data_IF_506471768087
#
_entry.id   IF_506471768087
#
_cell.length_a   1.000
_cell.length_b   1.000
_cell.length_c   1.000
_cell.angle_alpha   90.00
_cell.angle_beta   90.00
_cell.angle_gamma   90.00
#
_symmetry.space_group_name_H-M   'P 1'
#
loop_
_entity.id
_entity.type
_entity.pdbx_description
1 polymer ?
#
# COMPACT_ATOMS: atom_id res chain seq x y z
N UNK A 1 -41.13 9.02 -9.00
CA UNK A 1 -40.80 10.42 -9.49
C UNK A 1 -39.51 10.64 -10.29
N UNK A 2 -39.85 10.16 -11.58
CA UNK A 2 -38.99 10.56 -12.99
C UNK A 2 -37.94 9.69 -13.46
N UNK A 3 -37.96 8.46 -13.53
CA UNK A 3 -37.90 7.90 -15.09
C UNK A 3 -36.82 9.10 -15.68
N UNK A 4 -36.21 7.98 -17.09
CA UNK A 4 -36.22 6.86 -17.53
C UNK A 4 -34.54 6.83 -18.03
N UNK A 5 -33.62 5.99 -18.23
CA UNK A 5 -33.43 4.73 -19.15
C UNK A 5 -32.39 5.15 -20.61
N UNK A 6 -31.77 4.13 -20.51
CA UNK A 6 -31.29 3.82 -21.87
C UNK A 6 -30.44 4.51 -22.72
N UNK A 7 -29.37 3.70 -23.57
CA UNK A 7 -29.07 3.44 -24.71
C UNK A 7 -27.72 4.38 -25.59
N UNK A 8 -26.62 3.54 -25.47
CA UNK A 8 -26.05 2.62 -26.66
C UNK A 8 -26.51 3.64 -27.77
N UNK A 9 -25.55 3.71 -28.97
CA UNK A 9 -25.29 3.48 -30.04
C UNK A 9 -24.77 5.04 -30.78
N UNK A 10 -23.97 5.11 -31.81
CA UNK A 10 -24.19 6.08 -32.85
C UNK A 10 -24.60 4.68 -34.31
N UNK A 11 -25.25 5.43 -35.56
CA UNK A 11 -24.49 6.25 -36.65
C UNK A 11 -25.05 7.11 -37.52
N UNK A 12 -24.59 7.24 -38.54
CA UNK A 12 -24.56 7.66 -40.34
C UNK A 12 -25.68 8.77 -40.81
N UNK A 13 -24.89 9.44 -41.53
CA UNK A 13 -25.06 9.69 -42.91
C UNK A 13 -26.01 10.55 -43.12
N UNK A 14 -26.19 11.39 -43.94
CA UNK A 14 -25.98 11.65 -45.40
C UNK A 14 -26.16 13.38 -45.76
N UNK A 15 -25.81 14.16 -46.61
CA UNK A 15 -26.22 14.41 -47.67
C UNK A 15 -25.10 15.43 -48.55
N UNK A 16 -24.69 14.93 -49.36
CA UNK A 16 -24.07 15.07 -50.76
C UNK A 16 -24.98 16.49 -51.38
N UNK A 17 -23.91 17.68 -51.79
CA UNK A 17 -24.04 18.22 -52.81
C UNK A 17 -22.84 18.49 -54.15
N UNK A 18 -22.58 17.56 -54.55
CA UNK A 18 -21.55 17.72 -55.72
C UNK A 18 -21.11 19.71 -56.41
N UNK A 19 -20.45 19.43 -56.60
CA UNK A 19 -20.07 20.35 -57.87
C UNK A 19 -18.42 20.61 -58.18
N UNK A 20 -17.71 19.65 -59.05
CA UNK A 20 -15.95 20.16 -59.43
C UNK A 20 -16.19 21.11 -60.45
N UNK A 21 -15.70 21.81 -60.43
CA UNK A 21 -14.69 22.78 -61.05
C UNK A 21 -14.06 23.77 -61.03
N UNK A 22 -12.75 23.68 -60.70
CA UNK A 22 -11.76 24.73 -60.69
C UNK A 22 -11.78 25.11 -62.53
N UNK A 23 -11.86 26.22 -62.88
CA UNK A 23 -11.73 26.98 -64.04
C UNK A 23 -11.19 27.96 -63.64
N UNK A 24 -9.92 27.61 -64.89
CA UNK A 24 -8.98 28.41 -65.35
C UNK A 24 -9.50 29.80 -66.44
N UNK A 25 -9.08 30.93 -66.05
CA UNK A 25 -9.27 31.43 -67.51
C UNK A 25 -10.90 32.13 -67.79
N UNK A 26 -11.19 33.38 -68.65
CA UNK A 26 -11.96 33.48 -69.28
C UNK A 26 -13.05 35.03 -68.64
N UNK A 27 -12.59 36.01 -69.28
CA UNK A 27 -13.10 37.21 -69.56
C UNK A 27 -14.83 37.00 -69.53
N UNK A 28 -15.48 38.36 -68.93
CA UNK A 28 -16.27 39.03 -69.10
C UNK A 28 -17.07 40.01 -67.48
N UNK A 29 -16.21 41.30 -67.32
CA UNK A 29 -17.44 42.52 -68.08
C UNK A 29 -18.68 42.22 -68.03
N UNK A 30 -18.99 42.96 -67.33
CA UNK A 30 -20.70 44.37 -67.25
C UNK A 30 -21.07 44.57 -65.94
N UNK A 31 -21.38 45.89 -65.68
CA UNK A 31 -21.56 47.05 -64.24
C UNK A 31 -20.58 47.24 -64.02
N UNK A 32 -19.90 48.35 -64.86
CA UNK A 32 -20.26 50.03 -65.38
C UNK A 32 -21.39 50.31 -64.03
N UNK A 33 -21.26 51.32 -63.39
CA UNK A 33 -20.88 52.97 -64.23
C UNK A 33 -19.90 53.87 -63.01
N UNK A 34 -19.23 54.03 -63.22
CA UNK A 34 -18.82 55.67 -63.37
C UNK A 34 -18.58 56.60 -61.90
N UNK A 35 -17.72 56.61 -61.24
CA UNK A 35 -16.87 57.99 -61.03
C UNK A 35 -15.30 58.30 -60.96
N UNK A 36 -14.77 58.93 -61.78
CA UNK A 36 -13.40 58.88 -61.80
C UNK A 36 -12.95 59.71 -60.55
N UNK A 37 -11.62 58.97 -60.54
CA UNK A 37 -10.30 59.93 -59.61
C UNK A 37 -10.59 61.01 -59.14
N UNK A 38 -9.73 60.95 -57.66
CA UNK A 38 -8.81 61.39 -56.82
C UNK A 38 -8.79 61.02 -55.80
N UNK A 39 -7.79 61.02 -54.99
CA UNK A 39 -7.12 60.99 -53.69
C UNK A 39 -7.12 59.21 -52.74
N UNK A 40 -5.80 58.79 -52.82
CA UNK A 40 -5.81 58.58 -51.83
C UNK A 40 -5.63 56.77 -51.40
N UNK A 41 -4.81 56.24 -51.92
CA UNK A 41 -4.24 54.65 -51.65
C UNK A 41 -3.79 54.29 -50.17
N UNK A 42 -4.09 55.15 -49.31
CA UNK A 42 -3.19 54.46 -48.06
C UNK A 42 -4.41 53.53 -46.74
N UNK A 43 -5.61 53.68 -46.93
CA UNK A 43 -6.24 52.84 -46.36
C UNK A 43 -6.81 52.06 -46.19
N UNK A 44 -6.70 51.28 -47.28
CA UNK A 44 -6.98 50.15 -47.88
C UNK A 44 -6.29 48.61 -47.60
N UNK A 45 -4.91 49.14 -47.30
CA UNK A 45 -3.90 47.82 -46.93
C UNK A 45 -3.31 47.62 -45.81
N UNK A 46 -4.06 47.91 -44.54
CA UNK A 46 -3.98 48.35 -43.08
C UNK A 46 -5.21 46.98 -43.31
N UNK A 47 -5.92 46.25 -43.31
CA UNK A 47 -7.53 45.30 -42.91
C UNK A 47 -6.46 44.05 -43.54
N UNK A 48 -5.62 43.98 -44.61
CA UNK A 48 -5.00 42.37 -45.22
C UNK A 48 -3.80 41.84 -44.58
N UNK A 49 -3.50 43.31 -43.89
CA UNK A 49 -1.83 43.03 -43.64
C UNK A 49 -2.05 42.25 -41.52
N UNK A 50 -2.81 42.60 -41.37
CA UNK A 50 -3.61 41.90 -39.74
C UNK A 50 -3.75 40.54 -39.85
N UNK A 51 -4.97 40.33 -40.61
CA UNK A 51 -4.91 38.46 -40.98
C UNK A 51 -3.50 37.36 -41.12
N UNK A 52 -2.59 38.27 -41.65
CA UNK A 52 -1.30 36.97 -41.71
C UNK A 52 -0.50 37.40 -40.28
N UNK A 53 -0.84 38.58 -39.40
CA UNK A 53 -0.40 38.52 -38.48
C UNK A 53 -0.84 37.68 -37.37
N UNK A 54 -1.73 37.56 -37.39
CA UNK A 54 -2.70 36.79 -36.21
C UNK A 54 -2.59 35.00 -36.46
N UNK A 55 -2.43 34.79 -37.59
CA UNK A 55 -1.84 33.60 -37.19
C UNK A 55 -0.67 33.45 -36.75
N UNK A 56 0.42 34.08 -37.55
CA UNK A 56 1.58 33.84 -36.72
C UNK A 56 1.98 33.74 -35.56
N UNK A 57 1.16 34.73 -34.80
CA UNK A 57 0.97 35.12 -33.35
C UNK A 57 0.32 33.56 -32.50
N UNK A 58 -0.70 33.07 -33.21
CA UNK A 58 -1.31 31.84 -32.80
C UNK A 58 -0.46 30.65 -32.33
N UNK A 59 0.17 30.29 -33.63
CA UNK A 59 1.55 29.31 -33.79
C UNK A 59 2.05 29.79 -32.81
N UNK A 60 2.49 30.98 -32.93
CA UNK A 60 3.49 31.50 -31.48
C UNK A 60 3.39 30.89 -29.98
N UNK A 61 1.88 31.11 -29.85
CA UNK A 61 1.36 31.02 -28.51
C UNK A 61 1.20 29.18 -28.48
N UNK A 62 0.99 28.43 -29.80
CA UNK A 62 0.76 27.12 -29.35
C UNK A 62 1.96 26.46 -29.03
N UNK A 63 2.91 26.75 -29.89
CA UNK A 63 4.59 26.35 -29.61
C UNK A 63 5.14 26.61 -28.02
N UNK A 64 4.89 27.88 -27.77
CA UNK A 64 5.11 28.14 -26.50
C UNK A 64 4.44 27.64 -25.09
N UNK A 65 2.70 26.98 -25.31
CA UNK A 65 2.48 26.28 -24.89
C UNK A 65 2.66 24.82 -24.77
N UNK A 66 3.28 24.33 -25.33
CA UNK A 66 3.55 23.08 -26.23
C UNK A 66 5.32 23.27 -24.72
N UNK A 67 5.75 24.18 -25.39
CA UNK A 67 7.26 24.07 -24.82
C UNK A 67 6.97 24.08 -23.26
N UNK A 68 5.96 24.75 -22.42
CA UNK A 68 5.80 24.96 -21.09
C UNK A 68 5.41 23.56 -20.64
N UNK A 69 4.43 23.14 -21.15
CA UNK A 69 3.94 21.40 -20.78
C UNK A 69 4.88 20.65 -20.81
N UNK A 70 6.12 20.95 -21.85
CA UNK A 70 7.44 19.80 -21.25
C UNK A 70 8.14 19.87 -20.50
N UNK A 71 8.56 21.38 -20.17
CA UNK A 71 8.97 21.75 -18.74
C UNK A 71 8.57 21.40 -17.57
N UNK A 72 7.18 21.48 -17.37
CA UNK A 72 6.51 20.83 -16.20
C UNK A 72 6.58 19.51 -16.49
N UNK A 73 6.29 18.96 -17.20
CA UNK A 73 6.33 17.01 -17.56
C UNK A 73 7.64 16.18 -17.07
N UNK A 74 8.58 17.15 -17.40
CA UNK A 74 10.16 17.35 -17.10
C UNK A 74 9.97 17.58 -15.55
N UNK A 75 9.95 18.45 -15.18
CA UNK A 75 9.98 18.90 -13.98
C UNK A 75 9.31 18.06 -12.77
N UNK A 76 7.97 17.67 -13.50
CA UNK A 76 7.46 16.77 -12.43
C UNK A 76 8.08 14.93 -12.44
N UNK A 77 8.55 14.47 -12.99
CA UNK A 77 9.15 13.10 -13.52
C UNK A 77 10.67 13.51 -12.56
N UNK A 78 11.60 14.68 -12.82
CA UNK A 78 12.43 14.99 -11.90
C UNK A 78 12.65 14.88 -9.82
N UNK A 79 10.98 15.61 -9.76
CA UNK A 79 10.71 15.46 -8.80
C UNK A 79 10.73 14.86 -7.95
N UNK A 80 10.02 13.69 -8.58
CA UNK A 80 9.21 12.68 -8.04
C UNK A 80 10.42 11.34 -8.64
N UNK A 81 11.81 11.19 -9.12
CA UNK A 81 12.48 10.12 -9.16
C UNK A 81 13.58 10.71 -7.74
N UNK A 82 13.62 11.52 -6.87
CA UNK A 82 13.98 11.59 -5.47
C UNK A 82 13.19 10.41 -4.55
N UNK A 83 13.30 9.22 -4.78
CA UNK A 83 12.43 8.34 -4.08
C UNK A 83 13.91 8.02 -3.18
N UNK A 84 13.63 8.90 -1.85
CA UNK A 84 14.75 8.56 -0.45
C UNK A 84 14.59 7.19 -0.41
N UNK A 85 16.01 6.96 -0.77
CA UNK A 85 16.95 5.77 -0.44
C UNK A 85 16.99 5.79 0.99
N UNK A 86 16.17 5.45 2.09
CA UNK A 86 16.08 5.20 3.24
C UNK A 86 17.15 3.82 3.60
N UNK A 87 18.33 4.09 3.85
CA UNK A 87 19.61 3.09 4.16
C UNK A 87 18.46 3.07 5.31
N UNK A 88 18.49 1.76 4.85
CA UNK A 88 18.05 0.60 6.21
C UNK A 88 19.21 0.75 7.23
N UNK A 89 19.81 1.96 8.06
CA UNK A 89 20.21 1.86 8.97
C UNK A 89 19.78 0.78 10.21
N UNK A 90 19.95 -0.35 10.06
CA UNK A 90 20.15 -1.77 11.11
C UNK A 90 20.18 -1.20 12.62
N UNK A 91 19.01 -0.16 13.13
CA UNK A 91 19.30 -0.29 14.57
C UNK A 91 19.68 -1.35 15.36
N UNK A 92 21.11 -1.72 15.58
CA UNK A 92 21.15 -2.51 16.49
C UNK A 92 21.55 -1.71 17.64
N UNK A 93 20.67 -2.01 18.73
CA UNK A 93 20.96 -1.40 19.75
C UNK A 93 22.52 -1.79 20.27
N UNK A 94 23.20 -0.78 20.81
CA UNK A 94 24.85 -0.96 21.01
C UNK A 94 24.37 -1.75 22.29
N UNK A 95 25.06 -3.38 22.62
CA UNK A 95 25.22 -3.98 23.47
C UNK A 95 25.98 -3.14 24.30
N UNK A 96 25.79 -3.82 25.85
CA UNK A 96 25.91 -3.46 26.65
C UNK A 96 27.34 -3.63 27.19
N UNK A 97 28.12 -2.49 27.24
CA UNK A 97 29.69 -2.42 27.24
C UNK A 97 30.22 -2.24 28.84
N UNK A 98 28.68 -2.44 29.62
CA UNK A 98 29.15 -1.99 30.95
C UNK A 98 28.61 -3.50 31.34
N UNK A 99 29.09 -4.75 31.75
CA UNK A 99 28.21 -5.66 32.76
C UNK A 99 27.48 -5.04 33.65
N UNK A 100 26.15 -5.49 33.71
CA UNK A 100 25.13 -4.80 34.35
C UNK A 100 25.68 -6.01 36.04
N UNK A 101 25.13 -4.92 37.43
CA UNK A 101 25.76 -5.39 38.27
C UNK A 101 24.79 -6.71 38.59
N UNK A 102 25.15 -7.82 39.45
CA UNK A 102 24.02 -8.92 39.60
C UNK A 102 22.50 -8.47 40.53
N UNK A 103 21.99 -9.21 39.45
CA UNK A 103 20.19 -8.70 40.17
C UNK A 103 20.30 -9.19 41.96
N UNK A 104 19.33 -8.21 42.23
CA UNK A 104 19.74 -8.14 43.61
C UNK A 104 18.08 -9.23 44.31
N UNK A 105 17.82 -10.24 43.23
CA UNK A 105 16.71 -11.06 43.63
C UNK A 105 17.16 -12.33 43.88
N UNK A 106 16.69 -12.67 45.73
CA UNK A 106 17.12 -13.84 46.71
C UNK A 106 17.05 -15.20 45.47
N UNK A 107 18.34 -15.67 45.60
CA UNK A 107 18.04 -17.12 45.21
C UNK A 107 17.47 -17.84 46.41
N UNK A 108 16.15 -18.60 45.44
CA UNK A 108 15.34 -19.10 46.34
C UNK A 108 15.87 -20.74 46.76
N UNK A 109 15.96 -21.27 47.30
CA UNK A 109 16.74 -22.90 47.87
C UNK A 109 15.18 -23.57 47.81
N UNK A 110 14.94 -24.77 47.27
CA UNK A 110 13.98 -25.84 47.58
C UNK A 110 14.04 -27.02 47.86
N UNK A 111 13.70 -28.00 48.74
CA UNK A 111 14.45 -29.20 49.08
C UNK A 111 13.33 -30.41 48.19
N UNK A 112 12.22 -29.77 48.05
CA UNK A 112 12.09 -31.47 47.12
C UNK A 112 11.37 -30.48 45.70
N UNK A 113 11.47 -29.76 45.13
CA UNK A 113 10.74 -29.35 44.16
C UNK A 113 10.10 -27.48 44.14
N UNK A 114 10.39 -27.20 42.89
CA UNK A 114 9.89 -25.40 42.33
C UNK A 114 9.34 -25.28 41.23
N UNK A 115 8.39 -24.54 41.22
CA UNK A 115 7.71 -23.86 40.08
C UNK A 115 7.82 -22.31 39.61
N UNK A 116 8.37 -22.13 38.81
CA UNK A 116 8.94 -20.90 37.94
C UNK A 116 7.80 -20.32 37.22
N UNK A 117 6.99 -19.63 37.21
CA UNK A 117 6.20 -18.63 36.30
C UNK A 117 5.98 -17.53 36.09
N UNK A 118 5.90 -17.15 35.01
CA UNK A 118 5.40 -15.28 34.94
C UNK A 118 4.59 -14.62 36.06
N UNK A 119 3.62 -14.95 36.51
CA UNK A 119 2.52 -14.37 37.38
C UNK A 119 3.24 -15.38 38.48
N UNK A 120 2.94 -14.31 39.57
CA UNK A 120 2.99 -15.13 41.40
C UNK A 120 1.82 -15.78 41.44
N UNK A 121 0.71 -15.71 41.47
CA UNK A 121 -0.02 -16.69 41.67
C UNK A 121 0.20 -18.17 40.76
N UNK A 122 0.54 -18.15 39.71
CA UNK A 122 0.33 -19.02 38.75
C UNK A 122 2.14 -20.17 39.59
N UNK A 123 2.65 -19.41 39.67
CA UNK A 123 3.66 -20.50 40.46
C UNK A 123 3.34 -20.76 41.54
N UNK A 124 2.53 -20.01 42.29
CA UNK A 124 1.83 -20.77 43.78
C UNK A 124 0.83 -21.91 43.42
N UNK A 125 -0.01 -21.36 42.36
CA UNK A 125 -0.73 -23.37 42.10
C UNK A 125 -0.44 -24.18 41.13
N UNK A 126 0.58 -23.84 40.50
CA UNK A 126 2.01 -24.93 40.16
C UNK A 126 2.29 -25.96 41.80
N UNK A 127 3.15 -24.72 42.59
CA UNK A 127 3.08 -25.69 43.77
C UNK A 127 2.22 -26.30 44.23
N UNK A 128 0.97 -26.02 44.57
CA UNK A 128 -0.60 -26.43 45.05
C UNK A 128 -0.30 -27.86 44.64
N UNK A 129 -0.17 -27.86 43.39
CA UNK A 129 -0.66 -29.47 42.59
C UNK A 129 0.73 -30.35 42.76
N UNK A 130 2.04 -29.33 42.95
CA UNK A 130 3.31 -30.70 43.47
C UNK A 130 2.36 -31.01 44.59
N UNK A 131 2.40 -30.26 45.38
CA UNK A 131 2.21 -30.57 47.11
C UNK A 131 1.27 -31.82 46.95
N UNK A 132 -0.29 -31.94 45.83
CA UNK A 132 -1.38 -32.85 45.84
C UNK A 132 -0.77 -33.73 45.25
N UNK A 133 0.60 -34.69 45.55
CA UNK A 133 1.50 -35.24 45.01
C UNK A 133 0.71 -35.64 42.78
N UNK A 134 1.08 -34.40 42.33
CA UNK A 134 0.57 -33.87 41.00
C UNK A 134 2.28 -34.40 40.17
N UNK A 135 2.21 -34.78 39.03
CA UNK A 135 3.33 -34.82 38.40
C UNK A 135 4.02 -33.11 38.26
N UNK A 136 5.37 -33.11 37.70
CA UNK A 136 5.87 -31.76 37.12
C UNK A 136 5.30 -31.22 35.99
N UNK A 137 4.42 -32.16 35.43
CA UNK A 137 3.75 -32.19 33.71
C UNK A 137 1.89 -31.37 34.23
N UNK A 138 1.63 -32.03 35.40
CA UNK A 138 0.13 -31.78 36.02
C UNK A 138 0.16 -30.29 36.47
N UNK A 139 1.84 -30.05 37.34
CA UNK A 139 1.94 -28.80 38.07
C UNK A 139 1.89 -27.31 36.59
N UNK A 140 2.90 -27.90 35.61
CA UNK A 140 2.95 -27.30 34.38
C UNK A 140 1.72 -27.09 33.97
N UNK A 141 1.27 -27.77 34.02
CA UNK A 141 -0.42 -27.42 33.01
C UNK A 141 -1.32 -26.53 33.96
N UNK A 142 -1.28 -26.40 35.26
CA UNK A 142 -2.14 -25.58 36.26
C UNK A 142 -1.09 -24.50 36.06
N UNK A 143 -0.52 -23.96 36.25
CA UNK A 143 0.88 -23.21 36.01
C UNK A 143 0.41 -22.21 34.61
N UNK A 144 0.66 -23.02 33.47
CA UNK A 144 -0.01 -22.78 32.25
C UNK A 144 -1.30 -21.75 31.69
N UNK A 145 -2.50 -22.55 32.56
CA UNK A 145 -4.16 -21.94 32.27
C UNK A 145 -3.85 -21.15 32.94
N UNK A 146 -3.12 -20.80 34.21
CA UNK A 146 -2.91 -19.40 35.19
C UNK A 146 -2.33 -18.44 34.61
N UNK A 147 -1.62 -18.74 33.85
CA UNK A 147 -0.45 -17.24 32.97
C UNK A 147 -1.56 -17.14 31.56
N UNK A 148 -1.88 -17.91 31.33
CA UNK A 148 -2.91 -17.83 29.87
C UNK A 148 -4.51 -16.74 30.29
N UNK A 149 -4.18 -16.54 31.85
CA UNK A 149 -5.21 -15.50 31.98
C UNK A 149 -4.36 -14.55 32.79
N UNK A 150 -3.73 -14.60 33.67
CA UNK A 150 -3.01 -13.78 34.53
C UNK A 150 -2.01 -12.64 32.90
N UNK A 151 -1.04 -13.49 32.04
CA UNK A 151 -0.71 -12.82 31.37
C UNK A 151 -0.86 -13.13 30.37
N UNK A 152 -2.44 -13.07 29.46
CA UNK A 152 -3.04 -13.45 28.43
C UNK A 152 -2.40 -12.64 27.04
N UNK A 153 -1.53 -11.41 27.13
CA UNK A 153 -1.20 -10.82 25.91
C UNK A 153 0.37 -11.76 25.71
N UNK A 154 0.58 -12.72 26.18
CA UNK A 154 1.74 -13.57 26.08
C UNK A 154 1.41 -14.53 25.32
N UNK A 155 0.75 -15.19 26.71
CA UNK A 155 0.24 -16.30 25.96
C UNK A 155 -1.13 -17.24 26.51
N UNK A 156 -1.78 -18.29 26.03
CA UNK A 156 -3.05 -18.18 26.01
C UNK A 156 -3.83 -19.63 24.93
N UNK A 157 -4.81 -20.42 25.48
CA UNK A 157 -5.41 -21.21 24.19
C UNK A 157 -5.49 -21.22 23.35
N UNK A 158 -5.58 -20.32 22.29
CA UNK A 158 -5.55 -20.04 21.00
C UNK A 158 -4.22 -19.67 20.03
N UNK A 159 -3.29 -20.30 21.17
CA UNK A 159 -1.73 -20.33 20.55
C UNK A 159 -1.20 -21.71 20.31
N UNK A 160 0.14 -22.10 20.78
CA UNK A 160 0.84 -23.20 20.66
C UNK A 160 1.71 -22.80 21.65
N UNK A 161 1.91 -24.20 22.00
CA UNK A 161 3.43 -24.44 23.07
C UNK A 161 4.59 -25.17 22.60
N UNK A 162 5.89 -25.53 23.33
CA UNK A 162 6.73 -26.47 23.03
C UNK A 162 6.73 -26.90 24.82
N UNK A 163 6.81 -28.05 24.84
CA UNK A 163 7.44 -28.78 25.96
C UNK A 163 8.65 -29.29 26.30
N UNK A 164 9.49 -29.55 27.03
CA UNK A 164 10.45 -30.48 27.10
C UNK A 164 10.42 -30.92 28.34
N UNK A 165 10.94 -32.37 28.70
CA UNK A 165 10.29 -33.15 29.59
C UNK A 165 11.03 -34.60 29.94
N UNK A 166 11.44 -34.20 31.09
CA UNK A 166 13.40 -35.13 31.06
C UNK A 166 12.36 -35.81 32.57
N UNK A 167 12.49 -37.35 31.73
CA UNK A 167 12.39 -38.19 32.52
C UNK A 167 13.15 -39.06 33.60
N UNK A 168 12.95 -38.93 34.43
CA UNK A 168 14.76 -39.15 35.56
C UNK A 168 14.53 -40.84 35.39
N UNK A 169 13.61 -41.79 35.86
CA UNK A 169 13.71 -43.27 35.82
C UNK A 169 13.88 -43.82 34.45
N UNK A 170 13.68 -42.80 33.14
CA UNK A 170 14.03 -43.77 31.92
C UNK A 170 15.76 -43.03 31.40
N UNK A 171 16.04 -41.58 32.24
CA UNK A 171 17.24 -40.58 31.25
C UNK A 171 16.85 -39.91 30.46
N UNK A 172 15.65 -40.23 30.17
CA UNK A 172 15.50 -39.16 28.26
C UNK A 172 14.61 -38.26 28.61
N UNK A 173 14.64 -37.52 27.60
CA UNK A 173 14.34 -36.14 27.79
C UNK A 173 13.66 -36.48 25.90
N UNK A 174 11.90 -35.95 26.69
CA UNK A 174 11.00 -35.78 25.65
C UNK A 174 10.66 -34.55 25.25
N UNK A 175 10.65 -33.64 23.83
CA UNK A 175 9.76 -32.68 23.32
C UNK A 175 9.05 -32.82 22.51
N UNK A 176 7.40 -32.04 23.51
CA UNK A 176 6.26 -31.99 22.99
C UNK A 176 6.08 -30.31 21.84
N UNK A 177 5.91 -30.75 20.57
CA UNK A 177 5.72 -29.89 19.70
C UNK A 177 4.03 -29.59 19.22
N UNK A 178 3.52 -28.38 19.85
CA UNK A 178 2.03 -28.26 19.58
C UNK A 178 2.09 -27.14 19.31
N UNK A 179 3.25 -26.14 17.99
CA UNK A 179 3.16 -25.20 17.37
C UNK A 179 1.81 -25.18 16.83
N UNK A 180 1.39 -24.18 16.60
CA UNK A 180 -0.09 -23.67 15.64
C UNK A 180 0.78 -24.37 14.14
N UNK A 181 -0.18 -24.83 13.29
CA UNK A 181 -0.10 -24.97 11.77
C UNK A 181 -1.37 -24.01 11.03
N UNK A 182 -0.35 -23.29 9.82
CA UNK A 182 -1.00 -23.08 9.25
C UNK A 182 -2.17 -23.53 8.53
N UNK A 183 -3.60 -23.21 8.76
CA UNK A 183 -4.47 -23.98 7.98
C UNK A 183 -4.60 -24.36 6.65
N UNK A 184 -5.31 -25.68 6.59
CA UNK A 184 -5.59 -26.07 5.04
C UNK A 184 -5.24 -25.09 3.52
N UNK A 185 -6.37 -24.32 4.08
CA UNK A 185 -6.37 -23.23 3.05
C UNK A 185 -6.01 -22.33 2.84
N UNK A 186 -4.32 -21.88 3.64
CA UNK A 186 -3.26 -20.83 3.42
C UNK A 186 -2.72 -21.59 2.43
N UNK A 187 -2.52 -20.05 1.55
CA UNK A 187 -1.58 -20.46 0.40
C UNK A 187 -0.29 -19.37 0.62
N UNK A 188 1.00 -19.19 -0.25
CA UNK A 188 1.74 -18.64 0.06
C UNK A 188 1.72 -17.69 -0.45
N UNK A 189 1.06 -16.91 -1.18
CA UNK A 189 0.82 -15.21 -2.11
C UNK A 189 -0.62 -14.80 -0.88
N UNK A 190 -1.21 -15.35 0.26
CA UNK A 190 -2.32 -14.81 0.67
C UNK A 190 -2.40 -13.53 1.16
N UNK A 191 -0.57 -13.04 1.75
CA UNK A 191 -0.41 -11.34 1.74
C UNK A 191 0.61 -10.78 0.85
N UNK A 192 0.62 -11.35 -0.11
CA UNK A 192 1.45 -11.02 -1.00
C UNK A 192 1.31 -9.56 -1.59
N UNK A 193 0.24 -9.22 -2.13
CA UNK A 193 -0.53 -7.98 -3.35
C UNK A 193 -1.00 -6.91 -2.06
N UNK A 194 -1.41 -7.32 -0.94
CA UNK A 194 -2.24 -6.43 -0.06
C UNK A 194 -1.87 -6.93 1.34
N UNK A 195 -1.32 -5.87 2.08
CA UNK A 195 -0.64 -6.22 3.26
C UNK A 195 -2.56 -5.86 4.32
N UNK A 196 -3.18 -5.54 4.14
CA UNK A 196 -4.34 -4.98 4.70
C UNK A 196 -4.79 -6.49 5.22
N UNK A 197 -4.79 -7.56 3.91
CA UNK A 197 -5.67 -8.80 4.18
C UNK A 197 -4.94 -9.83 5.67
N UNK A 198 -4.37 -8.54 6.25
CA UNK A 198 -3.51 -9.21 7.35
C UNK A 198 -4.54 -9.04 8.96
N UNK A 199 -5.02 -7.44 8.31
CA UNK A 199 -5.79 -7.03 9.36
C UNK A 199 -7.17 -7.91 10.12
N UNK A 200 -7.81 -8.51 8.84
CA UNK A 200 -8.77 -9.30 8.97
C UNK A 200 -8.70 -10.83 8.25
N UNK A 201 -7.37 -10.99 9.40
CA UNK A 201 -6.99 -12.51 8.89
C UNK A 201 -8.69 -13.61 8.29
N UNK A 202 -8.53 -14.05 7.75
CA UNK A 202 -9.63 -15.36 7.11
C UNK A 202 -9.48 -16.14 7.73
N UNK A 203 -10.24 -16.24 8.71
CA UNK A 203 -10.55 -17.11 10.04
C UNK A 203 -10.89 -18.08 9.04
N UNK A 204 -10.17 -19.00 8.79
CA UNK A 204 -10.27 -20.58 7.73
C UNK A 204 -10.79 -21.25 9.03
N UNK A 205 -12.45 -21.29 9.52
CA UNK A 205 -13.29 -21.96 9.97
C UNK A 205 -12.64 -23.73 9.80
N UNK A 206 -12.49 -24.40 10.87
CA UNK A 206 -12.35 -25.95 10.87
C UNK A 206 -14.20 -26.58 10.00
#
# INVERSE_FOLDING_TARGET
MVDFKLLLHPPVADKMCFLRKRFKSGIRLSKLHSCCLSQNEEELLKDCQKTKARKKYVIAAVILVLVIVILVLAFATNVFSKKESTKEEKLVPPNPTKPLPSSASRLHVFEKGAVCADGPPCAEIGKSILQKNGSAVDATIAAMFCNGIVTMQSMGLGGGFLMTIYIKAEREAYSLNAREKAPMNAKDELYKDDPKKTKNGKLIGF
#
